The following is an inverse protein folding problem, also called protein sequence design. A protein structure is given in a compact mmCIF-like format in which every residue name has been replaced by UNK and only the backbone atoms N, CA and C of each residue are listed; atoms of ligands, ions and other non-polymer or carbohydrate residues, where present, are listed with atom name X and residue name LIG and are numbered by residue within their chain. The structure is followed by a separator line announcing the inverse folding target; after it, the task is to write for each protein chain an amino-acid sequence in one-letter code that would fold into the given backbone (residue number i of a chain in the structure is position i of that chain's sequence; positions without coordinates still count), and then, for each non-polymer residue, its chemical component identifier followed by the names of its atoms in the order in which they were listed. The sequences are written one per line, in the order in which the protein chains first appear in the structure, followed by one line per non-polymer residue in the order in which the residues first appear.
data_IF_063486920428
#
_entry.id   IF_063486920428
#
_cell.length_a   1.000
_cell.length_b   1.000
_cell.length_c   1.000
_cell.angle_alpha   90.00
_cell.angle_beta   90.00
_cell.angle_gamma   90.00
#
_symmetry.space_group_name_H-M   'P 1'
#
loop_
_entity.id
_entity.type
_entity.pdbx_description
1 polymer ?
#
# COMPACT_ATOMS: atom_id res chain seq x y z
N UNK A 1 -5.85 -8.67 -11.64
CA UNK A 1 -5.81 -7.09 -12.17
C UNK A 1 -4.94 -6.17 -12.63
N UNK A 2 -4.67 -5.54 -13.81
CA UNK A 2 -3.90 -5.40 -14.52
C UNK A 2 -3.38 -3.91 -14.07
N UNK A 3 -2.67 -3.35 -13.42
CA UNK A 3 -2.10 -1.84 -12.63
C UNK A 3 -1.93 -1.06 -13.51
N UNK A 4 -2.74 0.02 -13.35
CA UNK A 4 -3.14 0.95 -14.25
C UNK A 4 -3.88 2.09 -13.58
N UNK A 5 -3.82 3.19 -14.04
CA UNK A 5 -4.41 4.27 -13.52
C UNK A 5 -6.30 4.18 -13.10
N UNK A 6 -6.46 3.69 -14.11
CA UNK A 6 -8.31 3.29 -14.42
C UNK A 6 -8.30 2.20 -13.18
N UNK A 7 -7.25 0.99 -13.65
CA UNK A 7 -7.77 -0.23 -12.03
C UNK A 7 -7.52 0.69 -10.67
N UNK A 8 -6.75 1.25 -10.74
CA UNK A 8 -5.78 1.51 -9.41
C UNK A 8 -7.01 2.13 -8.52
N UNK A 9 -7.60 3.57 -9.48
CA UNK A 9 -8.84 4.67 -8.75
C UNK A 9 -9.78 3.39 -8.41
N UNK A 10 -10.18 2.35 -9.49
CA UNK A 10 -11.39 1.67 -9.14
C UNK A 10 -11.06 0.53 -7.68
N UNK A 11 -9.71 0.22 -7.48
CA UNK A 11 -9.68 -0.53 -6.59
C UNK A 11 -9.31 0.42 -5.13
N UNK A 12 -8.93 1.76 -5.78
CA UNK A 12 -8.95 2.63 -4.13
C UNK A 12 -10.96 2.83 -3.96
N UNK A 13 -11.89 2.85 -4.80
CA UNK A 13 -13.16 3.06 -4.59
C UNK A 13 -13.07 1.91 -3.67
N UNK A 14 -13.38 0.79 -3.97
CA UNK A 14 -13.12 -1.13 -3.54
C UNK A 14 -13.20 -0.90 -2.15
N UNK A 15 -11.94 -0.18 -1.70
CA UNK A 15 -11.51 -0.37 -0.17
C UNK A 15 -11.70 0.48 0.56
N UNK A 16 -12.03 1.90 -0.44
CA UNK A 16 -12.30 3.27 0.23
C UNK A 16 -13.54 3.96 0.26
N UNK A 17 -14.37 3.68 -0.80
CA UNK A 17 -15.20 3.80 -1.44
C UNK A 17 -15.00 5.89 -1.46
N UNK A 18 -15.57 6.65 -1.25
CA UNK A 18 -15.67 7.48 -1.85
C UNK A 18 -14.63 8.67 -1.07
N UNK A 19 -13.94 8.43 -0.48
CA UNK A 19 -12.98 8.77 0.78
C UNK A 19 -11.48 9.91 -0.12
N UNK A 20 -11.83 11.28 -0.38
CA UNK A 20 -10.27 11.52 -0.80
C UNK A 20 -8.76 10.89 -0.16
N UNK A 21 -9.16 10.57 1.35
CA UNK A 21 -8.01 10.58 2.29
C UNK A 21 -8.46 9.36 2.77
N UNK A 22 -6.98 8.31 3.12
CA UNK A 22 -7.19 7.01 3.69
C UNK A 22 -5.95 6.94 4.21
N UNK A 23 -5.67 6.48 4.85
CA UNK A 23 -4.28 5.45 5.86
C UNK A 23 -3.86 4.00 4.93
N UNK A 24 -2.82 3.41 4.86
CA UNK A 24 -1.69 2.46 4.65
C UNK A 24 -2.20 1.76 5.60
N UNK A 25 -1.55 0.59 5.48
CA UNK A 25 -1.38 -0.26 6.84
C UNK A 25 -0.21 0.30 8.06
N UNK A 26 0.45 0.54 7.29
CA UNK A 26 1.88 2.06 8.30
C UNK A 26 1.03 2.57 9.00
N UNK A 27 -0.34 3.59 8.67
CA UNK A 27 -0.60 4.73 8.94
C UNK A 27 -0.09 5.93 8.02
N UNK A 28 0.38 5.90 7.36
CA UNK A 28 0.89 6.85 6.01
C UNK A 28 -0.39 7.29 5.66
N UNK A 29 -0.09 8.74 5.22
CA UNK A 29 -1.60 9.19 4.25
C UNK A 29 -1.25 8.65 3.15
N UNK A 30 -2.62 8.95 2.43
CA UNK A 30 -2.79 8.78 0.78
C UNK A 30 -3.77 9.50 0.20
N UNK A 31 -3.64 10.03 -0.35
CA UNK A 31 -4.84 10.93 -1.25
C UNK A 31 -4.86 10.13 -2.79
N UNK A 32 -6.64 10.09 -2.33
CA UNK A 32 -7.12 9.10 -3.84
C UNK A 32 -6.47 10.05 -5.31
N UNK A 33 -5.61 11.48 -5.71
CA UNK A 33 -5.85 12.16 -6.64
C UNK A 33 -4.10 11.79 -6.82
N UNK A 34 -3.46 11.37 -5.88
CA UNK A 34 -1.97 11.40 -5.59
C UNK A 34 -1.70 9.78 -6.27
N UNK A 35 -2.05 9.33 -7.07
CA UNK A 35 -1.52 8.10 -7.65
C UNK A 35 -0.61 8.13 -8.37
N UNK A 36 0.62 7.04 -8.26
CA UNK A 36 1.47 6.98 -9.12
C UNK A 36 2.87 8.53 -8.43
N UNK A 37 2.15 9.74 -8.06
CA UNK A 37 2.97 10.78 -8.29
C UNK A 37 4.00 10.88 -6.78
N UNK A 38 5.29 10.90 -6.75
CA UNK A 38 6.38 10.72 -5.50
C UNK A 38 5.95 12.35 -4.55
N UNK A 39 5.86 13.25 -5.33
CA UNK A 39 5.47 14.32 -4.96
C UNK A 39 4.46 15.26 -5.28
N UNK A 40 3.04 14.71 -4.99
CA UNK A 40 1.86 14.61 -4.39
C UNK A 40 2.04 14.87 -2.92
N UNK A 41 1.78 16.23 -2.25
CA UNK A 41 1.75 17.15 -0.92
C UNK A 41 -0.01 17.38 -0.73
N UNK A 42 -0.13 17.53 0.64
CA UNK A 42 -0.73 18.56 1.10
C UNK A 42 -0.34 19.07 2.37
N UNK A 43 -1.17 20.06 2.58
CA UNK A 43 -0.88 21.00 4.01
C UNK A 43 -1.08 20.37 4.63
N UNK A 44 -1.05 20.04 6.06
CA UNK A 44 -1.85 19.74 7.23
C UNK A 44 -0.92 20.51 8.45
N UNK A 45 -1.82 21.15 9.18
CA UNK A 45 -1.27 21.71 10.62
C UNK A 45 0.37 22.40 10.06
N UNK A 46 0.62 23.54 9.01
CA UNK A 46 1.18 24.12 8.37
C UNK A 46 2.23 22.96 8.18
N UNK A 47 2.14 21.85 8.19
CA UNK A 47 3.07 20.73 7.58
C UNK A 47 3.08 20.03 6.22
N UNK A 48 4.15 19.75 5.47
CA UNK A 48 3.80 19.60 4.51
C UNK A 48 3.89 18.03 4.26
N UNK A 49 2.70 17.21 3.88
CA UNK A 49 2.91 15.79 3.65
C UNK A 49 2.48 15.44 2.17
N UNK A 50 4.02 14.60 2.10
CA UNK A 50 3.71 13.64 0.75
C UNK A 50 2.56 12.62 0.79
N UNK A 51 1.76 12.42 0.27
CA UNK A 51 0.39 11.57 0.18
C UNK A 51 0.33 11.05 -1.22
N UNK A 52 1.01 10.78 -2.15
CA UNK A 52 1.25 10.19 -3.04
C UNK A 52 1.29 8.42 -2.54
N UNK A 53 0.67 7.83 -3.65
CA UNK A 53 0.45 6.42 -3.36
C UNK A 53 0.69 5.32 -4.81
N UNK A 54 0.74 3.97 -4.30
CA UNK A 54 1.01 3.03 -5.47
C UNK A 54 -0.06 1.73 -4.94
N UNK A 55 0.11 0.79 -5.74
CA UNK A 55 -0.60 -0.71 -5.45
C UNK A 55 0.80 -1.21 -4.93
N UNK A 56 0.93 -2.10 -3.58
CA UNK A 56 2.06 -2.89 -3.28
C UNK A 56 1.23 -4.29 -3.75
N UNK A 57 2.24 -4.66 -4.02
CA UNK A 57 1.94 -6.69 -3.68
C UNK A 57 2.36 -7.10 -2.24
N UNK A 58 1.81 -7.45 -1.66
CA UNK A 58 1.95 -8.48 -0.36
C UNK A 58 2.79 -9.36 -0.24
N UNK A 59 2.40 -10.34 -1.26
CA UNK A 59 3.51 -11.10 -1.32
C UNK A 59 4.38 -10.83 -3.16
N UNK A 60 5.91 -10.51 -2.88
CA UNK A 60 6.10 -10.10 -3.94
C UNK A 60 5.97 -10.72 -4.96
N UNK A 61 6.04 -10.59 -6.53
CA UNK A 61 5.95 -11.16 -7.72
C UNK A 61 7.49 -11.95 -7.97
N UNK A 62 8.04 -11.91 -7.26
CA UNK A 62 9.57 -12.18 -7.40
C UNK A 62 9.49 -13.77 -6.55
N UNK A 63 8.43 -13.92 -5.46
CA UNK A 63 8.18 -14.57 -4.67
C UNK A 63 6.89 -15.60 -4.73
N UNK A 64 6.45 -15.40 -5.96
CA UNK A 64 5.34 -15.86 -6.16
C UNK A 64 3.76 -15.52 -6.29
N UNK A 65 4.18 -14.39 -5.88
CA UNK A 65 2.59 -13.07 -5.76
C UNK A 65 2.11 -12.91 -7.23
N UNK A 66 0.85 -12.67 -7.15
CA UNK A 66 0.17 -12.28 -8.61
C UNK A 66 -0.45 -10.96 -8.42
N UNK A 67 -1.27 -10.59 -9.06
CA UNK A 67 -1.71 -9.16 -9.61
C UNK A 67 -3.70 -9.60 -9.26
N UNK A 68 -3.98 -10.61 -8.51
CA UNK A 68 -4.88 -11.05 -7.95
C UNK A 68 -6.03 -9.51 -6.29
N UNK A 69 -6.58 -9.18 -6.72
CA UNK A 69 -6.80 -8.13 -5.79
C UNK A 69 -6.45 -8.62 -4.14
N UNK A 70 -6.53 -10.12 -4.04
CA UNK A 70 -6.27 -10.28 -2.67
C UNK A 70 -4.93 -10.36 -2.43
N UNK A 71 -3.85 -10.00 -3.24
CA UNK A 71 -2.39 -9.81 -3.02
C UNK A 71 -2.13 -8.56 -3.11
N UNK A 72 -2.98 -7.48 -3.39
CA UNK A 72 -3.10 -6.02 -3.52
C UNK A 72 -3.16 -5.23 -2.00
N UNK A 73 -2.12 -3.86 -1.87
CA UNK A 73 -3.03 -3.01 -1.30
C UNK A 73 -2.33 -1.89 -1.47
N UNK A 74 -3.29 -0.80 -1.51
CA UNK A 74 -2.83 0.88 -1.09
C UNK A 74 -1.74 1.22 -0.19
N UNK A 75 -0.80 1.62 -0.58
CA UNK A 75 0.30 2.08 0.31
C UNK A 75 0.87 3.64 -0.21
N UNK A 76 1.32 4.58 1.14
CA UNK A 76 1.93 5.78 0.45
C UNK A 76 3.48 5.09 -0.71
N UNK A 77 3.73 5.84 -1.16
CA UNK A 77 4.68 6.02 -2.29
C UNK A 77 6.14 5.48 -0.86
N UNK A 78 6.21 6.10 0.15
CA UNK A 78 7.41 6.02 1.21
C UNK A 78 7.38 4.71 1.67
N UNK A 79 5.95 4.21 2.26
CA UNK A 79 5.45 2.84 2.41
C UNK A 79 6.24 1.84 1.74
N UNK A 80 5.96 2.15 0.42
CA UNK A 80 5.77 0.78 -0.37
C UNK A 80 7.67 1.00 -0.90
N UNK A 81 8.61 1.90 -0.98
CA UNK A 81 9.59 2.07 -1.32
C UNK A 81 10.41 1.06 0.00
N UNK A 82 10.02 1.72 1.28
CA UNK A 82 10.37 0.55 3.00
C UNK A 82 10.13 -0.50 2.44
N UNK A 83 8.92 -1.09 2.02
CA UNK A 83 8.71 -2.40 2.18
C UNK A 83 9.63 -2.78 1.15
N UNK A 84 10.04 -2.57 -0.45
CA UNK A 84 10.47 -3.39 -1.31
C UNK A 84 9.77 -4.80 -1.91
N UNK A 85 10.59 -5.39 -2.37
CA UNK A 85 10.12 -7.22 -2.84
C UNK A 85 10.12 -8.28 -0.98
N UNK A 86 10.29 -7.49 -0.28
CA UNK A 86 10.74 -8.36 0.89
C UNK A 86 9.31 -9.00 2.30
N UNK A 87 10.06 -9.75 2.49
CA UNK A 87 8.64 -10.60 3.00
C UNK A 87 8.40 -10.43 4.57
N UNK A 88 9.86 -9.41 4.86
CA UNK A 88 10.53 -8.76 6.58
C UNK A 88 11.02 -7.73 6.24
N UNK A 89 10.21 -6.70 6.92
CA UNK A 89 10.97 -5.02 6.60
C UNK A 89 10.17 -4.83 8.15
N UNK A 90 11.24 -3.21 7.93
CA UNK A 90 11.45 -2.27 8.75
C UNK A 90 10.46 -1.10 8.48
N UNK A 91 9.63 -0.41 9.17
CA UNK A 91 9.44 0.75 8.42
C UNK A 91 9.17 1.91 10.34
N UNK A 92 9.96 2.47 9.87
CA UNK A 92 10.11 3.61 11.26
C UNK A 92 10.67 2.40 12.65
N UNK A 93 10.25 2.38 13.84
CA UNK A 93 10.28 1.49 14.57
C UNK A 93 9.41 0.22 14.76
N UNK A 94 8.51 -0.34 13.52
CA UNK A 94 7.98 -1.44 13.62
C UNK A 94 8.18 -2.57 12.53
N UNK A 95 8.38 -3.50 13.06
CA UNK A 95 8.34 -4.54 11.78
C UNK A 95 7.52 -5.40 11.55
N UNK A 96 7.36 -5.58 10.66
CA UNK A 96 6.07 -6.29 9.42
C UNK A 96 6.80 -7.65 8.69
N UNK A 97 5.93 -8.42 8.78
CA UNK A 97 6.15 -9.66 7.72
C UNK A 97 5.20 -10.23 7.23
N UNK A 98 5.11 -10.32 5.80
CA UNK A 98 4.09 -10.87 5.01
C UNK A 98 3.62 -12.47 5.77
N UNK A 99 2.58 -13.11 6.07
CA UNK A 99 2.45 -14.45 6.74
C UNK A 99 1.68 -15.21 5.04
N UNK A 100 1.41 -16.51 5.57
CA UNK A 100 0.58 -16.91 4.61
C UNK A 100 -0.79 -16.79 5.70
N UNK A 101 -2.18 -16.46 4.89
CA UNK A 101 -3.22 -16.68 5.67
C UNK A 101 -3.31 -18.51 5.88
N UNK A 102 -3.85 -18.75 7.18
CA UNK A 102 -3.79 -20.02 7.47
C UNK A 102 -5.21 -20.33 6.83
N UNK A 103 -5.51 -21.63 6.06
CA UNK A 103 -6.39 -22.65 4.87
C UNK A 103 -6.38 -21.76 4.16
N UNK A 104 -5.73 -20.90 3.40
CA UNK A 104 -5.34 -20.16 1.81
C UNK A 104 -4.50 -20.33 1.26
N UNK A 105 -4.33 -19.91 0.08
CA UNK A 105 -3.02 -19.05 -0.68
C UNK A 105 -2.65 -17.87 -0.65
N UNK A 106 -3.99 -16.90 0.19
CA UNK A 106 -3.50 -15.95 0.04
C UNK A 106 -2.33 -15.31 1.54
N UNK A 107 -2.26 -13.95 0.97
CA UNK A 107 -1.05 -13.53 2.25
C UNK A 107 -1.63 -12.31 3.16
N UNK A 108 -1.21 -11.64 3.99
CA UNK A 108 -1.32 -10.74 5.06
C UNK A 108 -0.12 -9.99 5.12
N UNK A 109 -0.12 -8.78 5.33
CA UNK A 109 1.11 -8.13 6.35
C UNK A 109 0.51 -8.28 7.19
N UNK A 110 1.39 -8.40 8.31
CA UNK A 110 1.44 -8.71 9.84
C UNK A 110 2.71 -7.38 10.39
N UNK A 111 1.89 -6.76 11.14
CA UNK A 111 2.87 -6.12 12.40
C UNK A 111 3.01 -6.93 13.43
N UNK A 112 4.90 -7.16 13.87
CA UNK A 112 5.06 -7.82 14.73
C UNK A 112 5.34 -7.41 15.90
N UNK A 113 6.38 -5.81 15.87
CA UNK A 113 6.95 -5.42 16.78
C UNK A 113 6.67 -4.19 16.58
#
# INVERSE_FOLDING_TARGET
MRINRKNALRFWEENFGQAQFAEDFHGNLMCREGYGDPDYFVYEWGQKIYCGWNIHHILPIALGGTNAKANLVCTNIATNEEAEDKITFWIDDCLYQVKRIWGSDEHEICRIR
#
